data_IF_302218841595
#
_entry.id   IF_302218841595
#
_cell.length_a   1.000
_cell.length_b   1.000
_cell.length_c   1.000
_cell.angle_alpha   90.00
_cell.angle_beta   90.00
_cell.angle_gamma   90.00
#
_symmetry.space_group_name_H-M   'P 1'
#
loop_
_entity.id
_entity.type
_entity.pdbx_description
1 polymer ?
#
# COMPACT_ATOMS: atom_id res chain seq x y z
N UNK A 1 10.83 -116.89 -71.31
CA UNK A 1 11.64 -116.37 -71.23
C UNK A 1 11.52 -114.47 -71.87
N UNK A 2 11.42 -114.01 -70.57
CA UNK A 2 12.08 -112.49 -70.64
C UNK A 2 10.62 -111.72 -69.51
N UNK A 3 11.49 -111.92 -68.59
CA UNK A 3 11.31 -110.42 -67.68
C UNK A 3 10.52 -109.21 -67.84
N UNK A 4 9.73 -109.22 -67.06
CA UNK A 4 8.86 -107.77 -66.90
C UNK A 4 9.96 -106.69 -65.92
N UNK A 5 9.84 -104.76 -66.45
CA UNK A 5 10.72 -104.86 -65.18
C UNK A 5 9.34 -103.72 -64.46
N UNK A 6 9.82 -103.88 -63.42
CA UNK A 6 8.94 -102.40 -62.22
C UNK A 6 8.99 -101.09 -62.83
N UNK A 7 7.74 -100.02 -62.55
CA UNK A 7 7.72 -98.82 -62.82
C UNK A 7 6.66 -98.38 -62.44
N UNK A 8 5.68 -98.52 -61.24
CA UNK A 8 4.90 -98.11 -61.07
C UNK A 8 4.26 -98.20 -59.78
N UNK A 9 5.22 -98.45 -58.27
CA UNK A 9 5.03 -98.27 -57.08
C UNK A 9 5.27 -96.66 -56.24
N UNK A 10 5.12 -95.26 -57.10
CA UNK A 10 6.17 -94.05 -56.97
C UNK A 10 4.82 -93.49 -57.25
N UNK A 11 3.27 -93.69 -57.26
CA UNK A 11 2.51 -92.37 -56.96
C UNK A 11 1.64 -93.05 -55.91
N UNK A 12 1.22 -93.94 -55.33
CA UNK A 12 -0.05 -94.30 -54.15
C UNK A 12 0.55 -93.86 -53.06
N UNK A 13 2.13 -93.82 -52.49
CA UNK A 13 2.59 -93.36 -51.37
C UNK A 13 2.93 -91.51 -50.59
N UNK A 14 2.12 -91.06 -52.05
CA UNK A 14 2.00 -89.54 -51.61
C UNK A 14 0.60 -88.85 -51.39
N UNK A 15 -0.08 -89.97 -52.24
CA UNK A 15 -1.46 -89.88 -51.99
C UNK A 15 -2.37 -90.41 -50.38
N UNK A 16 -1.60 -91.27 -49.74
CA UNK A 16 -2.03 -91.56 -48.49
C UNK A 16 -1.19 -91.23 -47.29
N UNK A 17 -0.14 -90.07 -47.52
CA UNK A 17 0.30 -88.83 -46.13
C UNK A 17 -0.44 -87.33 -46.52
N UNK A 18 -1.44 -87.42 -47.42
CA UNK A 18 -2.15 -85.93 -47.89
C UNK A 18 -3.57 -86.29 -47.70
N UNK A 19 -4.38 -87.46 -47.29
CA UNK A 19 -5.31 -88.09 -46.59
C UNK A 19 -5.60 -88.15 -44.65
N UNK A 20 -4.37 -88.17 -44.07
CA UNK A 20 -4.28 -87.79 -42.73
C UNK A 20 -4.54 -86.21 -42.10
N UNK A 21 -4.84 -85.58 -43.30
CA UNK A 21 -4.68 -84.18 -42.48
C UNK A 21 -6.08 -83.44 -43.07
N UNK A 22 -7.31 -83.97 -43.03
CA UNK A 22 -8.35 -83.89 -42.82
C UNK A 22 -9.28 -83.85 -41.82
N UNK A 23 -8.79 -83.36 -40.88
CA UNK A 23 -9.45 -83.14 -39.63
C UNK A 23 -9.90 -82.36 -40.20
N UNK A 24 -11.64 -82.49 -40.28
CA UNK A 24 -12.76 -82.01 -40.13
C UNK A 24 -12.85 -81.44 -38.92
N UNK A 25 -12.36 -79.65 -39.03
CA UNK A 25 -12.61 -78.93 -37.71
C UNK A 25 -13.93 -78.64 -37.18
N UNK A 26 -14.23 -79.64 -36.54
CA UNK A 26 -15.66 -79.62 -35.69
C UNK A 26 -14.67 -78.64 -34.81
N UNK A 27 -14.54 -77.35 -34.30
CA UNK A 27 -14.07 -76.76 -32.89
C UNK A 27 -14.72 -77.02 -31.88
N UNK A 28 -14.62 -77.63 -31.58
CA UNK A 28 -14.93 -78.35 -29.90
C UNK A 28 -15.61 -77.59 -29.18
N UNK A 29 -16.41 -77.80 -29.04
CA UNK A 29 -17.84 -76.54 -27.58
C UNK A 29 -17.38 -76.23 -26.14
N UNK A 30 -16.44 -75.18 -26.25
CA UNK A 30 -15.98 -74.54 -25.03
C UNK A 30 -16.88 -73.66 -24.06
N UNK A 31 -16.57 -73.59 -23.05
CA UNK A 31 -17.37 -72.67 -22.05
C UNK A 31 -16.23 -71.21 -22.15
N UNK A 32 -17.05 -70.27 -22.27
CA UNK A 32 -16.20 -69.18 -22.65
C UNK A 32 -16.85 -67.99 -21.28
N UNK A 33 -15.97 -67.32 -20.79
CA UNK A 33 -16.21 -66.25 -19.90
C UNK A 33 -15.96 -64.82 -20.46
N UNK A 34 -15.93 -63.66 -19.75
CA UNK A 34 -15.00 -62.32 -19.59
C UNK A 34 -13.83 -62.64 -19.31
N UNK A 35 -12.73 -61.53 -20.11
CA UNK A 35 -11.42 -61.39 -20.01
C UNK A 35 -11.17 -60.81 -18.70
N UNK A 36 -11.99 -59.51 -19.26
CA UNK A 36 -11.84 -58.70 -17.84
C UNK A 36 -12.92 -58.88 -16.61
N UNK A 37 -12.58 -58.07 -15.22
CA UNK A 37 -14.06 -58.16 -14.16
C UNK A 37 -15.02 -57.65 -14.49
N UNK A 38 -16.02 -58.19 -13.90
CA UNK A 38 -17.27 -57.84 -14.17
C UNK A 38 -17.27 -56.55 -12.84
N UNK A 39 -17.58 -55.35 -13.36
CA UNK A 39 -17.75 -54.22 -12.32
C UNK A 39 -19.02 -53.58 -11.91
N UNK A 40 -19.47 -54.01 -10.71
CA UNK A 40 -21.04 -53.36 -10.27
C UNK A 40 -20.85 -52.28 -9.07
N UNK A 41 -21.70 -51.10 -8.88
CA UNK A 41 -22.09 -50.77 -7.86
C UNK A 41 -23.26 -51.44 -6.71
N UNK A 42 -22.92 -51.24 -5.73
CA UNK A 42 -24.06 -51.60 -4.74
C UNK A 42 -25.23 -51.65 -4.55
N UNK A 43 -26.24 -52.13 -4.79
CA UNK A 43 -27.31 -52.12 -5.20
C UNK A 43 -28.45 -52.16 -6.64
N UNK A 44 -26.65 -52.50 -7.55
CA UNK A 44 -27.20 -52.63 -9.37
C UNK A 44 -28.26 -54.21 -9.49
N UNK A 45 -28.67 -54.55 -10.48
CA UNK A 45 -28.46 -55.66 -11.18
C UNK A 45 -27.39 -55.99 -12.22
N UNK A 46 -26.95 -56.87 -11.99
CA UNK A 46 -25.90 -57.61 -13.08
C UNK A 46 -25.92 -59.06 -13.73
N UNK A 47 -25.29 -58.68 -15.04
CA UNK A 47 -25.07 -60.24 -15.54
C UNK A 47 -23.74 -61.10 -15.58
N UNK A 48 -23.31 -61.77 -15.29
CA UNK A 48 -22.09 -62.30 -14.80
C UNK A 48 -21.92 -63.28 -15.81
N UNK A 49 -21.45 -62.96 -17.68
CA UNK A 49 -21.25 -63.92 -18.44
C UNK A 49 -20.94 -65.21 -18.55
N UNK A 50 -21.59 -65.90 -19.02
CA UNK A 50 -21.08 -67.35 -19.55
C UNK A 50 -21.40 -67.96 -20.88
N UNK A 51 -20.80 -68.73 -21.66
CA UNK A 51 -21.31 -68.94 -23.06
C UNK A 51 -20.88 -70.16 -23.62
N UNK A 52 -21.52 -71.10 -24.10
CA UNK A 52 -20.59 -71.72 -25.35
C UNK A 52 -20.43 -71.10 -26.63
N UNK A 53 -18.96 -71.91 -26.78
CA UNK A 53 -18.49 -71.50 -28.37
C UNK A 53 -17.85 -72.03 -28.84
N UNK A 54 -18.20 -72.73 -30.33
CA UNK A 54 -19.22 -72.28 -30.94
C UNK A 54 -20.84 -72.11 -30.00
N UNK A 55 -21.86 -71.71 -30.43
CA UNK A 55 -23.37 -71.43 -29.98
C UNK A 55 -24.01 -72.74 -30.45
N UNK A 56 -24.06 -73.73 -29.09
CA UNK A 56 -24.87 -74.68 -29.27
C UNK A 56 -26.05 -74.25 -28.23
N UNK A 57 -27.11 -75.19 -28.02
CA UNK A 57 -28.08 -75.35 -27.68
C UNK A 57 -27.57 -75.90 -25.94
N UNK A 58 -28.25 -75.03 -24.89
CA UNK A 58 -27.96 -75.73 -23.09
C UNK A 58 -28.73 -75.92 -22.44
N UNK A 59 -30.14 -75.70 -23.23
CA UNK A 59 -31.11 -76.28 -22.69
C UNK A 59 -31.87 -77.25 -21.54
N UNK A 60 -31.14 -78.66 -22.43
CA UNK A 60 -30.68 -79.53 -21.91
C UNK A 60 -29.82 -80.12 -21.12
N UNK A 61 -29.09 -79.15 -20.93
CA UNK A 61 -27.67 -79.02 -20.23
C UNK A 61 -27.68 -78.59 -18.43
N UNK A 62 -27.22 -79.42 -17.64
CA UNK A 62 -27.12 -78.63 -16.45
C UNK A 62 -25.77 -77.77 -16.46
N UNK A 63 -26.43 -76.20 -15.36
CA UNK A 63 -25.32 -75.36 -15.30
C UNK A 63 -25.29 -74.91 -13.60
N UNK A 64 -23.93 -75.43 -13.75
CA UNK A 64 -23.13 -75.01 -12.07
C UNK A 64 -22.79 -73.27 -11.95
N UNK A 65 -23.44 -72.53 -10.94
CA UNK A 65 -22.92 -71.12 -10.64
C UNK A 65 -22.20 -71.17 -8.96
N UNK A 66 -21.17 -71.30 -8.50
CA UNK A 66 -20.73 -71.80 -7.39
C UNK A 66 -19.69 -70.24 -7.53
N UNK A 67 -19.16 -70.10 -5.86
CA UNK A 67 -17.68 -69.10 -5.26
C UNK A 67 -16.93 -70.52 -5.59
N UNK A 68 -15.58 -69.74 -6.34
CA UNK A 68 -14.33 -70.53 -5.88
C UNK A 68 -14.07 -71.01 -4.84
N UNK A 69 -13.79 -69.39 -4.20
CA UNK A 69 -12.60 -70.02 -2.34
C UNK A 69 -13.63 -70.70 -1.64
N UNK A 70 -15.63 -70.16 -1.56
CA UNK A 70 -16.27 -70.36 -0.36
C UNK A 70 -17.02 -71.51 -0.95
N UNK A 71 -17.09 -72.25 -2.47
CA UNK A 71 -17.49 -73.55 -2.71
C UNK A 71 -19.45 -73.35 -2.49
N UNK A 72 -19.34 -72.36 -2.47
CA UNK A 72 -20.87 -71.73 -2.34
C UNK A 72 -21.82 -72.15 -3.25
N UNK A 73 -22.93 -72.71 -3.50
CA UNK A 73 -23.71 -72.71 -4.56
C UNK A 73 -24.56 -71.21 -5.05
N UNK A 74 -24.45 -70.70 -5.92
CA UNK A 74 -25.27 -69.53 -6.12
C UNK A 74 -26.10 -69.45 -6.77
N UNK A 75 -26.31 -70.87 -7.78
CA UNK A 75 -27.46 -70.65 -8.92
C UNK A 75 -27.25 -72.33 -9.31
N UNK A 76 -28.64 -73.04 -9.82
CA UNK A 76 -28.01 -74.17 -9.89
C UNK A 76 -29.51 -74.30 -11.26
N UNK A 77 -29.01 -74.75 -12.84
CA UNK A 77 -30.47 -74.78 -13.62
C UNK A 77 -30.36 -76.73 -13.83
N UNK A 78 -30.94 -77.22 -13.64
CA UNK A 78 -31.24 -78.45 -13.69
C UNK A 78 -32.31 -79.32 -14.20
N UNK A 79 -32.72 -79.97 -15.12
CA UNK A 79 -34.04 -80.39 -15.60
C UNK A 79 -34.76 -79.91 -16.05
N UNK A 80 -33.95 -78.67 -17.34
CA UNK A 80 -35.00 -77.38 -17.96
C UNK A 80 -35.23 -76.13 -16.53
N UNK A 81 -35.32 -76.33 -15.82
CA UNK A 81 -35.40 -75.24 -14.76
C UNK A 81 -34.37 -74.74 -13.66
N UNK A 82 -34.68 -73.70 -13.47
CA UNK A 82 -33.33 -73.01 -12.20
C UNK A 82 -33.78 -73.80 -11.32
N UNK A 83 -33.20 -74.27 -10.25
CA UNK A 83 -33.28 -74.81 -8.90
C UNK A 83 -32.81 -73.96 -7.55
N UNK A 84 -34.03 -74.06 -6.59
CA UNK A 84 -33.24 -73.36 -5.04
C UNK A 84 -33.29 -74.17 -4.13
N UNK A 85 -32.95 -75.62 -4.28
CA UNK A 85 -32.98 -76.26 -3.32
C UNK A 85 -31.67 -76.78 -2.56
N UNK A 86 -30.58 -76.49 -2.96
CA UNK A 86 -29.35 -76.32 -2.71
C UNK A 86 -28.60 -75.24 -2.60
N UNK A 87 -29.22 -73.75 -3.02
CA UNK A 87 -29.04 -72.58 -3.18
C UNK A 87 -28.51 -71.56 -1.95
N UNK A 88 -27.76 -71.53 -1.76
CA UNK A 88 -27.20 -70.72 -0.69
C UNK A 88 -28.14 -69.46 -0.13
N UNK A 89 -28.56 -69.30 1.30
CA UNK A 89 -29.69 -68.50 1.42
C UNK A 89 -29.40 -66.36 0.96
N UNK A 90 -27.94 -66.44 1.01
CA UNK A 90 -27.59 -64.99 0.57
C UNK A 90 -27.88 -64.86 -1.13
N UNK A 91 -27.99 -65.67 -1.60
CA UNK A 91 -28.60 -66.06 -3.17
C UNK A 91 -29.89 -66.19 -3.59
N UNK A 92 -30.75 -66.67 -2.35
CA UNK A 92 -32.35 -66.84 -2.86
C UNK A 92 -32.95 -65.89 -3.62
N UNK A 93 -33.65 -66.07 -4.48
CA UNK A 93 -34.51 -64.50 -5.01
C UNK A 93 -33.96 -63.69 -5.45
N UNK A 94 -32.48 -63.86 -6.09
CA UNK A 94 -31.80 -62.94 -6.19
C UNK A 94 -31.06 -63.34 -7.66
N UNK A 95 -31.16 -64.88 -7.58
CA UNK A 95 -30.39 -65.31 -9.11
C UNK A 95 -31.09 -65.78 -10.08
N UNK A 96 -30.92 -65.63 -11.34
CA UNK A 96 -31.69 -66.07 -12.49
C UNK A 96 -31.14 -66.30 -13.64
N UNK A 97 -31.64 -67.40 -14.45
CA UNK A 97 -31.20 -67.91 -15.74
C UNK A 97 -31.64 -67.26 -17.12
N UNK A 98 -31.30 -66.96 -18.32
CA UNK A 98 -31.92 -66.17 -19.15
C UNK A 98 -32.50 -67.61 -20.18
N UNK A 99 -33.87 -68.13 -19.79
CA UNK A 99 -34.14 -69.28 -20.25
C UNK A 99 -34.66 -69.52 -21.95
N UNK A 100 -34.69 -67.91 -22.61
CA UNK A 100 -34.72 -68.17 -23.56
C UNK A 100 -33.16 -67.93 -24.58
N UNK A 101 -32.12 -67.71 -23.62
CA UNK A 101 -31.05 -67.38 -24.51
C UNK A 101 -30.12 -68.59 -24.07
N UNK A 102 -30.48 -69.86 -23.61
CA UNK A 102 -30.46 -70.93 -23.15
C UNK A 102 -30.32 -71.90 -24.58
N UNK A 103 -30.90 -71.79 -25.86
CA UNK A 103 -30.92 -72.43 -27.23
C UNK A 103 -29.96 -71.87 -27.84
N UNK A 104 -29.16 -70.62 -27.27
CA UNK A 104 -28.29 -70.32 -28.28
C UNK A 104 -26.40 -70.31 -27.42
N UNK A 105 -26.96 -71.30 -26.51
CA UNK A 105 -25.78 -71.18 -25.71
C UNK A 105 -25.58 -70.10 -24.69
N UNK A 106 -26.42 -69.48 -24.69
CA UNK A 106 -25.85 -68.26 -23.19
C UNK A 106 -26.34 -68.86 -21.57
N UNK A 107 -25.56 -69.30 -21.31
CA UNK A 107 -25.61 -69.52 -19.57
C UNK A 107 -25.40 -68.41 -18.73
N UNK A 108 -25.46 -67.70 -19.06
CA UNK A 108 -25.06 -66.01 -18.28
C UNK A 108 -26.36 -66.16 -16.98
N UNK A 109 -25.53 -65.71 -15.71
CA UNK A 109 -26.16 -64.93 -14.80
C UNK A 109 -26.78 -63.97 -14.21
N UNK A 110 -28.20 -64.02 -14.24
CA UNK A 110 -28.66 -62.50 -13.47
C UNK A 110 -28.35 -62.77 -12.04
N UNK A 111 -27.56 -61.74 -11.76
CA UNK A 111 -27.73 -61.59 -10.25
C UNK A 111 -28.30 -60.14 -10.09
N UNK A 112 -29.21 -59.90 -8.91
CA UNK A 112 -30.10 -58.52 -8.54
C UNK A 112 -29.72 -58.33 -7.17
N UNK A 113 -29.88 -56.80 -7.10
CA UNK A 113 -29.14 -55.81 -5.26
C UNK A 113 -28.12 -56.28 -4.97
N UNK A 114 -27.23 -56.30 -5.91
CA UNK A 114 -25.46 -56.41 -5.45
C UNK A 114 -25.38 -56.05 -4.52
N UNK A 115 -24.85 -56.81 -3.26
CA UNK A 115 -24.19 -56.43 -1.84
C UNK A 115 -22.65 -56.40 -1.99
N UNK A 116 -21.51 -55.40 -1.21
CA UNK A 116 -20.38 -55.84 -1.26
C UNK A 116 -19.85 -56.88 -1.19
N UNK A 117 -20.52 -57.90 -0.31
CA UNK A 117 -19.97 -59.53 -0.01
C UNK A 117 -20.28 -60.24 -1.23
N UNK A 118 -20.76 -59.88 -2.39
CA UNK A 118 -21.04 -60.47 -4.06
C UNK A 118 -19.63 -60.26 -4.05
N UNK A 119 -18.78 -59.50 -4.33
CA UNK A 119 -17.39 -59.69 -4.32
C UNK A 119 -16.82 -60.96 -4.38
N UNK A 120 -16.34 -61.09 -5.71
CA UNK A 120 -15.15 -62.00 -5.59
C UNK A 120 -15.42 -63.18 -7.01
N UNK A 121 -14.51 -64.42 -7.06
CA UNK A 121 -15.10 -65.13 -8.15
C UNK A 121 -15.78 -65.82 -8.46
N UNK A 122 -16.48 -66.16 -9.50
CA UNK A 122 -17.57 -67.20 -9.38
C UNK A 122 -16.90 -67.90 -10.77
N UNK A 123 -17.44 -69.32 -10.48
CA UNK A 123 -17.33 -70.25 -11.26
C UNK A 123 -18.88 -70.70 -12.47
N UNK A 124 -18.54 -70.77 -13.47
CA UNK A 124 -19.70 -71.17 -14.29
C UNK A 124 -19.19 -72.61 -15.00
N UNK A 125 -20.07 -73.55 -14.34
CA UNK A 125 -19.59 -74.91 -14.94
C UNK A 125 -20.36 -75.88 -15.48
N UNK A 126 -20.63 -76.62 -16.65
CA UNK A 126 -21.36 -77.52 -17.23
C UNK A 126 -20.45 -78.68 -17.09
N UNK A 127 -21.20 -79.66 -16.23
CA UNK A 127 -20.94 -80.83 -16.03
C UNK A 127 -21.21 -82.03 -17.37
N UNK A 128 -21.97 -82.05 -17.72
CA UNK A 128 -23.05 -82.36 -18.83
C UNK A 128 -22.26 -82.18 -20.23
N UNK A 129 -21.71 -81.04 -20.47
CA UNK A 129 -20.60 -80.97 -21.70
C UNK A 129 -19.66 -81.64 -22.02
N UNK A 130 -19.80 -82.58 -23.05
CA UNK A 130 -18.43 -83.75 -23.18
C UNK A 130 -16.96 -83.32 -23.91
N UNK A 131 -16.96 -81.95 -23.52
CA UNK A 131 -15.51 -81.03 -24.10
C UNK A 131 -14.63 -81.36 -22.64
N UNK A 132 -13.44 -80.78 -23.66
CA UNK A 132 -12.49 -80.98 -22.18
C UNK A 132 -12.65 -79.37 -21.53
N UNK A 133 -12.86 -78.26 -22.00
CA UNK A 133 -13.13 -76.95 -21.49
C UNK A 133 -14.23 -76.70 -20.99
N UNK A 134 -15.11 -77.43 -19.66
CA UNK A 134 -16.56 -77.71 -19.05
C UNK A 134 -16.79 -76.11 -18.25
N UNK A 135 -15.66 -75.15 -18.00
CA UNK A 135 -16.11 -74.23 -17.03
C UNK A 135 -15.13 -73.00 -17.39
N UNK A 136 -15.42 -71.84 -16.75
CA UNK A 136 -14.79 -70.57 -16.83
C UNK A 136 -14.99 -69.79 -15.21
N UNK A 137 -13.94 -69.07 -15.02
CA UNK A 137 -14.41 -67.89 -13.88
C UNK A 137 -14.20 -66.61 -14.23
N UNK A 138 -15.44 -66.05 -13.19
CA UNK A 138 -15.72 -64.79 -13.49
C UNK A 138 -15.00 -63.97 -12.37
N UNK A 139 -14.22 -62.66 -12.55
CA UNK A 139 -14.26 -62.16 -11.33
C UNK A 139 -15.12 -60.85 -11.20
N UNK A 140 -15.81 -60.61 -10.12
CA UNK A 140 -16.79 -59.58 -9.69
C UNK A 140 -16.20 -58.47 -8.69
N UNK A 141 -16.04 -57.29 -8.97
CA UNK A 141 -15.66 -56.66 -8.59
C UNK A 141 -16.72 -55.54 -8.10
N UNK A 142 -16.83 -55.16 -6.36
CA UNK A 142 -18.17 -54.48 -6.06
C UNK A 142 -17.84 -53.02 -5.66
N UNK A 143 -18.48 -51.99 -6.05
CA UNK A 143 -18.18 -50.46 -5.17
C UNK A 143 -19.07 -50.35 -4.43
N UNK A 144 -19.10 -48.68 -4.11
CA UNK A 144 -19.62 -47.97 -3.37
C UNK A 144 -19.78 -46.67 -3.43
N UNK A 145 -20.95 -45.86 -4.09
CA UNK A 145 -20.25 -44.51 -4.58
C UNK A 145 -21.15 -43.48 -3.84
N UNK A 146 -20.85 -42.20 -3.39
CA UNK A 146 -22.09 -41.37 -3.62
C UNK A 146 -21.41 -39.99 -3.65
N UNK A 147 -22.63 -38.88 -4.12
CA UNK A 147 -22.54 -37.60 -4.91
C UNK A 147 -21.54 -36.91 -3.84
N UNK A 148 -20.18 -36.54 -4.54
CA UNK A 148 -19.94 -35.27 -3.45
C UNK A 148 -20.48 -33.58 -3.43
N UNK A 149 -20.36 -33.19 -1.88
CA UNK A 149 -20.81 -31.98 -1.95
C UNK A 149 -19.73 -31.10 -1.28
N UNK A 150 -20.02 -30.01 -2.05
CA UNK A 150 -19.39 -28.96 -1.70
C UNK A 150 -19.61 -28.23 -0.99
N UNK A 151 -19.16 -27.09 0.32
CA UNK A 151 -19.86 -26.08 1.12
C UNK A 151 -19.11 -24.91 1.05
N UNK A 152 -19.33 -23.54 1.38
CA UNK A 152 -18.57 -22.30 1.73
C UNK A 152 -18.41 -23.11 3.41
N UNK A 153 -16.65 -22.85 3.84
CA UNK A 153 -16.16 -23.24 5.06
C UNK A 153 -15.57 -21.40 5.39
N UNK A 154 -16.20 -20.31 5.38
CA UNK A 154 -15.59 -19.12 5.62
C UNK A 154 -15.19 -18.46 4.54
N UNK A 155 -13.94 -17.45 5.08
CA UNK A 155 -13.34 -16.99 4.47
C UNK A 155 -11.99 -17.08 4.92
N UNK A 156 -10.49 -17.10 4.57
CA UNK A 156 -9.17 -17.34 5.62
C UNK A 156 -7.85 -16.37 4.62
N UNK A 157 -6.94 -15.27 5.22
CA UNK A 157 -6.95 -14.28 4.37
C UNK A 157 -7.59 -13.63 3.49
N UNK A 158 -7.40 -13.92 2.31
CA UNK A 158 -7.59 -13.10 0.95
C UNK A 158 -9.14 -13.70 0.19
N UNK A 159 -8.88 -15.08 0.70
CA UNK A 159 -9.74 -16.25 -0.46
C UNK A 159 -10.68 -17.15 0.52
N UNK A 160 -11.43 -17.11 -0.14
CA UNK A 160 -12.73 -18.15 0.28
C UNK A 160 -12.88 -19.54 0.59
N UNK A 161 -12.95 -19.96 2.43
CA UNK A 161 -12.79 -21.58 2.00
C UNK A 161 -13.74 -22.66 1.33
N UNK A 162 -13.35 -23.41 0.89
CA UNK A 162 -14.53 -24.74 0.00
C UNK A 162 -13.90 -25.61 0.44
N UNK A 163 -14.77 -26.60 1.35
CA UNK A 163 -15.10 -27.73 1.97
C UNK A 163 -15.66 -29.13 1.13
N UNK A 164 -15.29 -29.87 0.62
CA UNK A 164 -16.19 -30.99 -0.15
C UNK A 164 -15.56 -32.27 0.87
N UNK A 165 -17.11 -33.14 1.22
CA UNK A 165 -16.97 -34.15 1.76
C UNK A 165 -18.06 -35.26 1.22
N UNK A 166 -17.69 -36.31 0.88
CA UNK A 166 -18.32 -37.36 0.07
C UNK A 166 -17.83 -38.96 1.10
N UNK A 167 -19.28 -39.83 1.19
CA UNK A 167 -19.16 -40.89 2.45
C UNK A 167 -20.19 -41.52 1.82
N UNK A 168 -19.50 -43.07 2.25
CA UNK A 168 -19.81 -44.43 1.47
C UNK A 168 -19.03 -44.83 0.95
N UNK A 169 -17.98 -44.92 0.71
CA UNK A 169 -17.41 -44.85 -0.51
C UNK A 169 -16.57 -46.93 -0.39
N UNK A 170 -16.80 -47.69 -1.61
CA UNK A 170 -15.67 -48.69 -1.40
C UNK A 170 -15.51 -49.24 -2.91
N UNK A 171 -14.26 -49.60 -2.89
CA UNK A 171 -13.03 -49.27 -2.36
C UNK A 171 -12.75 -47.90 -1.86
N UNK A 172 -11.49 -47.99 -1.02
CA UNK A 172 -11.00 -46.68 -1.22
C UNK A 172 -10.83 -45.87 -2.22
N UNK A 173 -11.23 -44.31 -2.18
CA UNK A 173 -10.84 -43.47 -2.91
C UNK A 173 -10.34 -42.36 -2.62
N UNK A 174 -9.91 -42.01 -4.31
CA UNK A 174 -8.99 -40.82 -4.29
C UNK A 174 -9.68 -39.49 -4.30
N UNK A 175 -9.57 -38.41 -3.61
CA UNK A 175 -9.97 -37.00 -4.34
C UNK A 175 -9.04 -36.00 -4.61
N UNK A 176 -10.01 -35.13 -4.89
CA UNK A 176 -9.28 -34.07 -5.93
C UNK A 176 -9.75 -32.90 -5.78
N UNK A 177 -9.02 -31.38 -6.21
CA UNK A 177 -9.85 -30.23 -6.65
C UNK A 177 -9.24 -29.23 -7.79
N UNK A 178 -10.50 -29.17 -8.71
CA UNK A 178 -10.08 -28.65 -10.08
C UNK A 178 -10.63 -27.50 -9.87
N UNK A 179 -9.98 -25.93 -10.55
CA UNK A 179 -10.86 -25.10 -10.71
C UNK A 179 -11.08 -24.65 -12.25
N UNK A 180 -11.81 -23.87 -13.09
CA UNK A 180 -12.00 -23.67 -14.49
C UNK A 180 -10.87 -24.47 -14.92
N UNK A 181 -9.68 -23.82 -14.93
CA UNK A 181 -8.80 -24.26 -16.37
C UNK A 181 -8.01 -26.13 -16.04
N UNK A 182 -8.81 -26.52 -15.07
CA UNK A 182 -8.39 -28.11 -14.98
C UNK A 182 -7.31 -27.18 -14.22
N UNK A 183 -6.50 -27.20 -12.97
CA UNK A 183 -5.27 -26.58 -12.18
C UNK A 183 -6.10 -26.99 -10.97
N UNK A 184 -5.37 -27.54 -10.00
CA UNK A 184 -5.35 -27.86 -8.22
C UNK A 184 -5.41 -26.19 -7.61
N UNK A 185 -6.41 -26.14 -6.93
CA UNK A 185 -5.99 -24.77 -5.95
C UNK A 185 -5.35 -25.31 -4.73
N UNK A 186 -4.68 -24.10 -4.17
CA UNK A 186 -4.10 -24.37 -2.88
C UNK A 186 -4.89 -25.52 -1.77
N UNK A 187 -4.14 -26.37 -1.56
CA UNK A 187 -4.69 -27.66 -0.49
C UNK A 187 -4.75 -26.82 1.14
N UNK A 188 -5.23 -27.00 1.72
CA UNK A 188 -5.20 -26.53 3.50
C UNK A 188 -4.61 -27.99 4.05
N UNK A 189 -4.62 -28.96 3.28
CA UNK A 189 -4.19 -30.29 3.69
C UNK A 189 -3.76 -31.00 3.14
N UNK A 190 -3.58 -32.42 2.89
CA UNK A 190 -3.63 -33.75 2.27
C UNK A 190 -5.50 -33.58 2.24
N UNK A 191 -5.99 -34.61 1.72
CA UNK A 191 -7.33 -35.12 1.73
C UNK A 191 -7.48 -35.92 3.10
N UNK A 192 -8.81 -35.51 3.82
CA UNK A 192 -8.69 -36.77 5.50
C UNK A 192 -9.39 -37.48 5.15
N UNK A 193 -9.32 -39.01 4.75
CA UNK A 193 -9.77 -40.10 5.07
C UNK A 193 -9.94 -40.68 6.11
N UNK A 194 -11.57 -41.06 6.40
CA UNK A 194 -12.08 -42.01 7.54
C UNK A 194 -12.85 -43.09 7.52
N UNK A 195 -12.55 -44.03 7.79
CA UNK A 195 -12.98 -46.01 7.35
C UNK A 195 -14.51 -45.62 8.52
N UNK A 196 -15.57 -46.13 8.91
CA UNK A 196 -16.59 -46.44 9.24
C UNK A 196 -16.72 -47.76 9.69
N UNK A 197 -17.24 -47.79 10.41
CA UNK A 197 -17.57 -49.51 11.25
C UNK A 197 -18.35 -50.73 10.40
N UNK A 198 -18.81 -50.14 9.01
CA UNK A 198 -19.63 -51.23 7.81
C UNK A 198 -18.09 -51.09 7.06
N UNK A 199 -16.94 -50.26 7.27
CA UNK A 199 -15.75 -50.58 6.10
C UNK A 199 -15.67 -49.38 5.03
N UNK A 200 -17.08 -48.58 5.19
CA UNK A 200 -16.55 -47.69 3.64
C UNK A 200 -16.33 -46.19 4.47
N UNK A 201 -15.62 -45.30 3.27
CA UNK A 201 -15.25 -44.62 3.23
C UNK A 201 -15.63 -43.45 3.38
N UNK A 202 -15.06 -42.25 4.00
CA UNK A 202 -15.56 -40.96 3.83
C UNK A 202 -14.22 -40.32 3.79
N UNK A 203 -14.16 -39.21 2.54
CA UNK A 203 -12.98 -38.43 2.26
C UNK A 203 -13.54 -37.16 2.47
N UNK A 204 -12.68 -36.16 2.86
CA UNK A 204 -12.92 -34.63 3.24
C UNK A 204 -11.98 -34.03 2.92
N UNK A 205 -11.78 -32.68 2.04
CA UNK A 205 -10.42 -31.71 1.95
C UNK A 205 -11.01 -30.10 2.08
N UNK A 206 -10.58 -29.63 2.21
CA UNK A 206 -10.45 -27.96 2.06
C UNK A 206 -9.15 -27.12 1.64
N UNK A 207 -10.23 -26.56 0.67
CA UNK A 207 -9.39 -25.68 -0.13
C UNK A 207 -9.32 -24.14 0.15
N UNK A 208 -8.44 -23.40 -0.52
CA UNK A 208 -8.74 -21.92 0.00
C UNK A 208 -8.39 -21.48 -1.76
N UNK A 209 -9.23 -20.14 -1.91
CA UNK A 209 -9.19 -20.30 -3.38
C UNK A 209 -9.55 -18.61 -3.37
N UNK A 210 -8.87 -18.13 -4.08
CA UNK A 210 -8.98 -17.11 -4.82
C UNK A 210 -9.82 -16.54 -5.69
N UNK A 211 -10.38 -15.27 -5.86
CA UNK A 211 -11.41 -14.55 -7.05
C UNK A 211 -11.12 -14.98 -8.22
N UNK A 212 -11.42 -15.75 -9.48
CA UNK A 212 -10.91 -16.29 -10.95
C UNK A 212 -12.07 -15.12 -11.83
N UNK A 213 -11.75 -15.44 -13.16
CA UNK A 213 -12.57 -14.92 -14.01
C UNK A 213 -14.04 -15.89 -14.08
N UNK A 214 -14.54 -17.39 -13.74
CA UNK A 214 -15.49 -17.96 -13.65
C UNK A 214 -16.37 -18.11 -12.50
N UNK A 215 -15.13 -18.19 -10.98
CA UNK A 215 -15.00 -18.94 -9.81
C UNK A 215 -16.15 -20.17 -9.60
N UNK A 216 -16.29 -20.55 -11.00
CA UNK A 216 -16.18 -22.21 -10.42
C UNK A 216 -15.05 -23.24 -10.55
N UNK A 217 -15.29 -24.08 -9.34
CA UNK A 217 -14.96 -24.93 -8.80
C UNK A 217 -15.50 -26.62 -8.69
N UNK A 218 -14.73 -27.53 -9.08
CA UNK A 218 -14.95 -28.77 -9.13
C UNK A 218 -14.44 -29.43 -7.77
N UNK A 219 -14.94 -30.34 -7.48
CA UNK A 219 -14.52 -31.75 -6.64
C UNK A 219 -14.89 -32.80 -6.77
N UNK A 220 -13.85 -33.72 -7.15
CA UNK A 220 -13.58 -34.99 -7.68
C UNK A 220 -12.97 -36.20 -6.81
N UNK A 221 -14.12 -36.94 -7.09
CA UNK A 221 -13.46 -38.36 -6.33
C UNK A 221 -13.84 -39.36 -7.33
N UNK A 222 -12.20 -40.37 -7.39
CA UNK A 222 -12.20 -41.29 -7.84
C UNK A 222 -11.69 -42.81 -7.54
N UNK A 223 -12.40 -43.89 -7.69
CA UNK A 223 -12.20 -45.29 -7.64
C UNK A 223 -11.08 -45.77 -8.61
N UNK A 224 -9.77 -45.56 -8.84
CA UNK A 224 -9.14 -45.81 -9.96
C UNK A 224 -9.45 -47.63 -9.23
N UNK A 225 -9.55 -48.17 -8.48
CA UNK A 225 -9.65 -50.36 -8.89
C UNK A 225 -10.86 -50.72 -9.77
N UNK A 226 -11.96 -49.64 -9.70
CA UNK A 226 -12.96 -50.16 -10.46
C UNK A 226 -13.33 -48.90 -11.40
N UNK A 227 -12.46 -48.35 -11.70
CA UNK A 227 -12.51 -46.98 -12.81
C UNK A 227 -13.72 -45.73 -12.73
N UNK A 228 -14.55 -45.39 -11.26
CA UNK A 228 -15.34 -45.21 -11.14
C UNK A 228 -15.26 -43.56 -10.46
N UNK A 229 -15.70 -42.75 -10.98
CA UNK A 229 -15.69 -41.24 -10.70
C UNK A 229 -16.82 -40.23 -10.50
N UNK A 230 -16.93 -39.58 -9.90
CA UNK A 230 -17.72 -38.66 -9.05
C UNK A 230 -17.04 -37.12 -8.91
N UNK A 231 -18.29 -36.08 -9.50
CA UNK A 231 -17.83 -34.89 -9.76
C UNK A 231 -18.82 -34.01 -8.93
N UNK A 232 -18.57 -32.99 -8.26
CA UNK A 232 -19.35 -31.91 -7.94
C UNK A 232 -18.91 -30.50 -8.50
N UNK A 233 -19.38 -29.85 -9.43
CA UNK A 233 -19.27 -28.49 -9.15
C UNK A 233 -20.03 -27.39 -8.44
N UNK A 234 -19.26 -25.97 -7.77
CA UNK A 234 -19.67 -25.20 -7.63
C UNK A 234 -19.25 -23.72 -7.78
N UNK A 235 -20.20 -22.95 -8.16
CA UNK A 235 -20.24 -21.31 -8.55
C UNK A 235 -20.19 -20.59 -7.68
N UNK A 236 -18.98 -20.05 -7.07
CA UNK A 236 -18.77 -18.86 -5.85
C UNK A 236 -18.98 -17.65 -6.25
N UNK A 237 -20.16 -17.10 -5.59
CA UNK A 237 -20.51 -15.98 -5.66
C UNK A 237 -19.85 -14.81 -5.63
N UNK A 238 -19.38 -13.76 -6.43
CA UNK A 238 -18.92 -12.66 -6.23
C UNK A 238 -18.22 -11.99 -4.90
N UNK A 239 -19.66 -11.40 -4.40
CA UNK A 239 -19.84 -10.62 -3.16
C UNK A 239 -19.41 -11.57 -1.73
N UNK A 240 -19.21 -12.89 -1.63
CA UNK A 240 -18.73 -13.69 -0.97
C UNK A 240 -16.76 -13.87 -0.65
N UNK A 241 -16.40 -13.31 -1.67
CA UNK A 241 -14.61 -12.97 -1.53
C UNK A 241 -14.32 -11.63 -1.10
N UNK A 242 -13.46 -11.82 0.11
CA UNK A 242 -12.99 -10.69 0.81
C UNK A 242 -12.63 -9.35 -0.22
N UNK A 243 -13.69 -8.05 -0.25
CA UNK A 243 -13.17 -7.09 -0.61
C UNK A 243 -11.82 -6.28 -0.65
N UNK A 244 -10.76 -6.18 -1.67
CA UNK A 244 -9.27 -5.81 -1.66
C UNK A 244 -9.52 -4.33 -1.25
N UNK A 245 -8.54 -4.47 0.05
CA UNK A 245 -7.97 -2.81 1.03
C UNK A 245 -7.13 -2.16 -0.07
N UNK A 246 -6.72 -2.33 -0.89
CA UNK A 246 -6.00 -1.98 -1.89
C UNK A 246 -6.49 -0.30 -2.09
N UNK A 247 -7.86 0.16 -2.42
CA UNK A 247 -7.98 1.21 -2.77
C UNK A 247 -7.86 2.17 -1.51
N UNK A 248 -8.18 1.46 0.03
CA UNK A 248 -8.01 1.96 0.98
C UNK A 248 -6.65 2.45 1.23
N UNK A 249 -5.37 1.62 1.09
CA UNK A 249 -4.31 2.12 1.37
C UNK A 249 -3.69 2.75 0.52
N UNK A 250 -3.82 2.73 -0.54
CA UNK A 250 -3.97 3.80 -1.83
C UNK A 250 -4.21 5.03 -1.34
N UNK A 251 -5.63 5.27 -0.99
CA UNK A 251 -6.37 6.60 -0.33
C UNK A 251 -4.95 7.12 1.12
N UNK A 252 -5.23 6.05 1.52
CA UNK A 252 -4.12 6.71 2.91
C UNK A 252 -2.73 6.89 2.59
N UNK A 253 -1.81 6.45 1.31
CA UNK A 253 -0.67 7.16 0.86
C UNK A 253 -0.64 8.14 0.00
N UNK A 254 -1.57 8.38 -0.49
CA UNK A 254 -1.80 9.78 -1.37
C UNK A 254 -1.74 10.99 -0.07
N UNK A 255 -2.92 10.98 1.20
CA UNK A 255 -3.09 11.69 2.39
C UNK A 255 -2.13 11.87 3.05
N UNK A 256 -1.08 11.14 3.25
CA UNK A 256 0.05 11.69 3.56
C UNK A 256 1.47 11.90 2.99
N UNK A 257 1.48 11.62 1.94
CA UNK A 257 2.29 12.39 1.10
C UNK A 257 1.92 14.01 0.79
N UNK A 258 0.13 14.21 0.62
CA UNK A 258 -0.37 15.60 0.95
C UNK A 258 0.12 16.44 2.28
N UNK A 259 0.10 15.54 3.45
CA UNK A 259 0.26 16.49 4.52
C UNK A 259 1.71 16.64 4.67
N UNK A 260 2.45 15.86 3.94
CA UNK A 260 4.07 16.06 4.11
C UNK A 260 4.17 17.08 2.83
N UNK A 261 3.96 17.31 1.64
CA UNK A 261 3.92 18.19 1.24
C UNK A 261 3.30 19.70 1.59
N UNK A 262 2.13 19.81 2.21
CA UNK A 262 1.40 20.75 3.02
C UNK A 262 2.46 21.28 4.10
N UNK A 263 3.04 20.46 5.16
CA UNK A 263 4.22 20.88 6.15
C UNK A 263 5.70 21.37 6.19
N UNK A 264 5.69 20.31 4.97
CA UNK A 264 7.45 21.37 4.07
C UNK A 264 7.19 22.58 3.33
N UNK A 265 5.93 23.11 2.88
CA UNK A 265 5.07 24.15 2.26
C UNK A 265 5.25 24.95 3.33
N UNK A 266 4.59 24.87 4.94
CA UNK A 266 4.50 25.68 5.94
C UNK A 266 6.03 25.86 6.37
N UNK A 267 7.15 25.14 6.92
CA UNK A 267 8.23 25.17 7.25
C UNK A 267 9.07 26.21 5.98
N UNK A 268 9.07 25.86 4.65
CA UNK A 268 9.43 26.73 3.93
C UNK A 268 8.98 28.18 4.13
N UNK A 269 7.77 28.37 4.13
CA UNK A 269 7.34 29.61 4.20
C UNK A 269 7.53 30.08 5.66
N UNK A 270 7.70 29.64 6.81
CA UNK A 270 8.01 30.24 7.80
C UNK A 270 9.79 30.49 7.92
N UNK A 271 10.91 29.70 7.07
CA UNK A 271 11.81 29.92 6.91
C UNK A 271 12.23 31.07 6.04
N UNK A 272 11.49 31.09 5.02
CA UNK A 272 11.77 32.56 4.02
C UNK A 272 11.17 33.62 5.08
N UNK A 273 10.35 33.72 5.36
CA UNK A 273 9.10 34.84 6.51
C UNK A 273 10.41 35.35 7.80
N UNK A 274 11.06 34.40 8.29
CA UNK A 274 12.75 35.09 9.35
C UNK A 274 13.69 35.30 8.56
N UNK A 275 14.21 34.76 7.48
CA UNK A 275 15.34 35.16 7.13
C UNK A 275 14.93 36.85 6.82
N UNK A 276 13.80 36.65 6.44
CA UNK A 276 13.70 38.30 5.73
C UNK A 276 13.40 39.32 6.50
N UNK A 277 12.97 39.07 7.44
CA UNK A 277 12.29 39.69 8.64
C UNK A 277 14.07 40.12 9.52
N UNK A 278 14.45 39.64 9.48
CA UNK A 278 16.21 39.89 9.91
C UNK A 278 16.85 40.72 8.62
N UNK A 279 16.60 40.63 7.41
CA UNK A 279 17.28 41.40 6.71
C UNK A 279 16.56 42.48 6.70
N UNK A 280 15.05 42.44 6.92
CA UNK A 280 14.90 44.38 7.49
C UNK A 280 15.40 44.94 8.15
N UNK A 281 14.87 44.12 9.26
CA UNK A 281 15.46 44.45 10.84
C UNK A 281 17.09 45.17 10.45
N UNK A 282 17.76 44.61 10.40
CA UNK A 282 19.22 45.32 9.54
C UNK A 282 19.40 46.29 8.95
N UNK A 283 18.66 46.71 7.71
CA UNK A 283 18.31 47.53 6.84
C UNK A 283 17.56 48.75 7.50
N UNK A 284 16.96 48.52 8.50
CA UNK A 284 16.39 50.15 9.31
C UNK A 284 17.48 50.43 10.66
N UNK A 285 18.10 49.50 10.97
CA UNK A 285 19.50 49.67 12.00
C UNK A 285 19.99 50.48 11.06
N UNK A 286 20.55 50.35 10.20
CA UNK A 286 21.59 50.81 9.32
C UNK A 286 21.12 52.24 9.15
N UNK A 287 19.92 52.37 8.54
CA UNK A 287 19.50 53.59 8.20
C UNK A 287 19.16 54.45 9.28
N UNK A 288 18.83 53.82 10.72
CA UNK A 288 18.85 55.03 11.77
C UNK A 288 20.18 55.28 12.04
N UNK A 289 20.98 54.40 12.08
CA UNK A 289 22.23 55.04 12.49
C UNK A 289 23.06 55.85 11.16
N UNK A 290 22.71 56.19 9.88
CA UNK A 290 23.20 57.04 9.23
C UNK A 290 22.31 58.58 9.38
N UNK A 291 21.40 57.60 9.69
CA UNK A 291 20.41 59.72 10.12
C UNK A 291 20.70 60.23 11.19
N UNK A 292 21.43 59.49 12.58
CA UNK A 292 21.50 60.51 13.61
C UNK A 292 23.18 60.58 13.48
N UNK A 293 24.44 59.56 12.77
CA UNK A 293 25.80 60.41 12.51
C UNK A 293 25.34 61.80 11.82
N UNK A 294 24.70 62.16 10.77
CA UNK A 294 24.34 62.62 9.55
C UNK A 294 23.86 64.39 10.74
N UNK A 295 22.74 63.76 11.63
CA UNK A 295 22.45 64.82 12.47
C UNK A 295 23.37 65.43 13.43
N UNK A 296 24.00 64.71 13.92
CA UNK A 296 24.93 65.29 15.14
C UNK A 296 25.76 65.81 14.57
N UNK A 297 26.72 65.56 13.67
CA UNK A 297 27.53 66.02 12.40
C UNK A 297 26.95 67.60 12.34
N UNK A 298 25.60 67.77 11.73
CA UNK A 298 24.98 69.08 11.37
C UNK A 298 24.73 70.41 12.27
N UNK A 299 24.64 69.70 13.40
CA UNK A 299 24.56 70.36 15.47
C UNK A 299 26.21 71.13 15.23
N UNK A 300 27.52 70.18 15.04
CA UNK A 300 28.18 70.90 15.18
C UNK A 300 28.64 71.54 13.95
N UNK A 301 28.73 71.43 12.76
CA UNK A 301 28.25 72.59 11.90
C UNK A 301 27.65 73.94 11.86
N UNK A 302 26.66 73.68 12.03
CA UNK A 302 25.48 75.24 12.31
C UNK A 302 25.94 75.86 13.86
N UNK A 303 26.45 75.20 14.61
CA UNK A 303 26.89 76.01 16.18
C UNK A 303 28.24 76.47 16.10
N UNK A 304 29.08 76.02 14.65
CA UNK A 304 30.83 76.05 15.14
C UNK A 304 30.74 77.44 16.12
N UNK A 305 30.36 78.57 15.76
CA UNK A 305 31.37 80.16 16.33
C UNK A 305 30.54 79.86 17.51
N UNK A 306 29.15 79.37 18.04
CA UNK A 306 28.65 79.57 19.41
C UNK A 306 29.58 78.03 20.28
N UNK A 307 29.77 77.16 19.68
CA UNK A 307 30.62 76.22 20.58
C UNK A 307 31.77 76.88 20.74
N UNK A 308 32.36 76.88 19.64
CA UNK A 308 34.30 78.03 19.77
C UNK A 308 34.07 79.02 20.78
N UNK A 309 33.26 79.50 21.48
CA UNK A 309 32.99 80.81 22.00
C UNK A 309 32.64 80.46 23.31
N UNK A 310 32.04 79.33 23.70
CA UNK A 310 31.01 78.63 25.05
C UNK A 310 31.65 77.38 26.01
N UNK A 311 32.25 76.56 24.83
CA UNK A 311 32.89 75.83 25.21
C UNK A 311 33.89 75.70 26.39
N UNK A 312 34.07 74.80 27.25
CA UNK A 312 34.91 75.14 28.67
C UNK A 312 35.61 73.85 28.81
N UNK A 313 35.88 72.81 28.05
CA UNK A 313 36.16 71.22 28.19
C UNK A 313 36.88 70.92 27.28
N UNK A 314 37.75 72.07 26.52
CA UNK A 314 38.13 72.04 24.73
C UNK A 314 39.49 70.56 25.09
N UNK A 315 40.21 70.30 25.87
CA UNK A 315 41.18 69.53 25.94
C UNK A 315 40.86 67.84 26.22
N UNK A 316 39.38 67.45 27.36
CA UNK A 316 39.47 66.59 27.44
C UNK A 316 38.54 66.09 25.89
N UNK A 317 37.57 66.57 25.71
CA UNK A 317 37.24 66.50 24.38
C UNK A 317 37.88 66.42 23.34
N UNK A 318 39.26 67.03 22.58
CA UNK A 318 40.17 66.46 21.97
C UNK A 318 41.21 65.60 22.10
N UNK A 319 41.43 65.09 23.49
CA UNK A 319 42.07 63.33 24.02
C UNK A 319 41.06 62.48 23.26
N UNK A 320 39.27 62.53 23.66
CA UNK A 320 39.12 61.38 23.09
C UNK A 320 39.05 61.57 21.36
N UNK A 321 38.84 61.94 20.86
CA UNK A 321 38.76 62.32 19.61
C UNK A 321 40.24 61.90 18.42
N UNK A 322 41.08 63.19 18.88
CA UNK A 322 42.42 63.26 18.11
C UNK A 322 43.21 62.29 18.42
N UNK A 323 44.05 61.55 17.45
CA UNK A 323 45.48 60.99 17.68
C UNK A 323 46.41 61.81 18.83
N UNK A 324 47.25 61.26 19.04
CA UNK A 324 48.19 62.36 20.03
C UNK A 324 49.09 63.18 19.05
N UNK A 325 49.84 63.47 18.36
CA UNK A 325 50.30 64.32 17.79
C UNK A 325 49.36 65.73 17.38
N UNK A 326 48.23 65.93 17.16
CA UNK A 326 47.39 66.89 17.09
C UNK A 326 46.58 67.44 18.51
N UNK A 327 47.03 66.64 19.45
CA UNK A 327 46.38 66.77 20.82
C UNK A 327 47.52 67.30 21.39
N UNK A 328 48.68 67.34 20.90
CA UNK A 328 50.05 67.80 21.93
C UNK A 328 49.69 69.72 21.49
N UNK A 329 49.43 70.13 19.78
CA UNK A 329 49.47 71.34 19.66
C UNK A 329 48.05 72.16 19.88
N UNK A 330 46.83 71.20 20.01
CA UNK A 330 45.55 71.98 20.72
C UNK A 330 46.25 72.21 22.25
N UNK A 331 47.21 71.32 22.85
CA UNK A 331 46.89 71.51 24.37
C UNK A 331 47.81 72.83 24.46
N UNK A 332 48.49 72.70 23.67
CA UNK A 332 49.45 74.04 23.91
C UNK A 332 48.78 75.29 23.45
N UNK A 333 47.53 75.41 22.91
CA UNK A 333 47.59 76.23 23.14
C UNK A 333 46.79 77.25 23.55
N UNK A 334 47.05 78.94 23.82
CA UNK A 334 47.08 79.52 24.88
C UNK A 334 45.73 80.00 25.04
N UNK A 335 45.03 80.68 24.43
CA UNK A 335 43.65 80.36 24.65
C UNK A 335 42.48 79.23 24.32
N UNK A 336 41.49 79.09 24.62
CA UNK A 336 40.16 78.34 24.69
C UNK A 336 39.91 78.08 23.11
N UNK A 337 39.61 79.59 22.70
CA UNK A 337 38.96 79.90 21.14
C UNK A 337 40.02 79.58 20.36
N UNK A 338 41.36 79.52 20.53
CA UNK A 338 42.81 79.13 19.84
C UNK A 338 42.56 77.56 19.72
N UNK A 339 42.62 76.95 20.95
CA UNK A 339 42.20 75.40 21.48
C UNK A 339 41.24 74.61 20.33
N UNK A 340 40.21 75.04 20.34
CA UNK A 340 39.00 75.15 19.66
C UNK A 340 39.02 75.14 18.25
N UNK A 341 39.59 75.99 17.78
CA UNK A 341 39.80 76.43 15.87
C UNK A 341 40.80 75.27 15.64
N UNK A 342 41.92 74.96 16.85
CA UNK A 342 42.51 73.87 16.12
C UNK A 342 41.93 72.54 15.85
N UNK A 343 41.09 72.33 16.96
CA UNK A 343 40.41 71.18 17.01
C UNK A 343 39.30 71.52 15.68
N UNK A 344 38.05 72.37 15.55
CA UNK A 344 37.62 71.89 14.42
C UNK A 344 38.68 71.92 13.10
N UNK A 345 39.65 72.47 12.71
CA UNK A 345 40.07 72.43 11.58
C UNK A 345 40.95 70.71 11.49
N UNK A 346 40.52 70.01 13.24
CA UNK A 346 41.46 69.00 13.40
C UNK A 346 40.14 67.83 12.19
N UNK A 347 39.39 68.09 13.04
CA UNK A 347 37.80 67.48 12.49
C UNK A 347 37.26 67.60 11.11
N UNK A 348 37.68 69.14 10.89
CA UNK A 348 37.20 69.24 8.80
C UNK A 348 38.14 68.05 7.71
N UNK A 349 39.58 67.88 8.88
CA UNK A 349 40.57 67.26 8.06
C UNK A 349 40.91 65.33 8.49
N UNK A 350 40.02 65.61 9.19
CA UNK A 350 39.91 63.92 9.19
C UNK A 350 39.15 63.02 8.21
N UNK A 351 39.73 61.90 8.22
CA UNK A 351 38.98 60.84 6.96
C UNK A 351 37.88 60.93 6.97
N UNK A 352 37.06 60.62 8.11
CA UNK A 352 35.84 60.13 8.31
C UNK A 352 34.81 61.83 9.05
N UNK A 353 34.76 62.96 8.24
CA UNK A 353 34.25 64.40 8.77
C UNK A 353 33.18 63.99 9.77
N UNK A 354 32.05 63.48 9.07
CA UNK A 354 30.88 63.25 9.49
C UNK A 354 30.97 62.26 10.80
N UNK A 355 31.18 61.26 10.65
CA UNK A 355 31.30 60.61 11.77
C UNK A 355 32.52 61.43 13.01
N UNK A 356 33.43 61.89 12.88
CA UNK A 356 34.14 62.37 13.63
C UNK A 356 33.23 63.52 14.67
N UNK A 357 32.47 64.18 13.72
CA UNK A 357 31.71 65.62 13.82
C UNK A 357 30.82 64.96 15.04
N UNK A 358 29.73 64.14 14.54
CA UNK A 358 28.92 62.85 15.55
C UNK A 358 29.95 62.63 16.60
N UNK A 359 30.90 62.10 16.71
CA UNK A 359 31.47 61.83 17.75
C UNK A 359 31.97 63.21 19.03
N UNK A 360 32.41 64.08 18.15
CA UNK A 360 32.17 65.30 18.92
C UNK A 360 31.10 65.87 19.12
N UNK A 361 30.38 65.62 18.94
CA UNK A 361 28.90 66.20 19.79
C UNK A 361 28.67 65.24 20.44
N UNK A 362 28.64 63.61 20.49
CA UNK A 362 28.37 62.84 21.61
C UNK A 362 29.22 63.43 22.76
N UNK A 363 30.53 63.44 22.87
CA UNK A 363 31.37 63.66 23.70
C UNK A 363 31.22 65.00 24.32
N UNK A 364 30.84 66.10 23.23
CA UNK A 364 30.00 67.03 24.02
C UNK A 364 28.78 67.18 24.70
N UNK A 365 28.04 66.27 24.63
CA UNK A 365 27.06 65.92 25.50
C UNK A 365 27.27 65.00 27.07
N UNK A 366 28.18 64.26 26.75
CA UNK A 366 28.95 63.86 27.91
C UNK A 366 29.55 65.04 28.57
N UNK A 367 30.30 65.72 28.47
CA UNK A 367 31.33 66.39 29.00
C UNK A 367 30.05 68.06 29.45
N UNK A 368 29.90 68.59 28.64
CA UNK A 368 28.56 69.71 28.35
C UNK A 368 27.37 69.91 28.44
N UNK A 369 26.50 69.27 28.33
CA UNK A 369 25.00 68.80 28.41
C UNK A 369 24.51 69.82 28.58
N UNK A 370 25.17 70.94 29.46
CA UNK A 370 24.18 72.35 29.79
C UNK A 370 24.51 72.67 28.56
N UNK A 371 25.29 73.06 27.82
CA UNK A 371 25.48 74.11 26.81
C UNK A 371 24.65 73.59 25.75
N UNK A 372 24.85 72.37 25.13
CA UNK A 372 23.86 72.07 23.79
C UNK A 372 22.59 72.31 24.37
N UNK A 373 21.96 71.71 25.48
CA UNK A 373 20.56 71.96 25.66
C UNK A 373 20.00 73.67 25.75
N UNK A 374 21.03 74.38 26.41
CA UNK A 374 20.51 75.80 25.70
C UNK A 374 20.36 76.52 24.58
N UNK A 375 21.61 75.89 24.15
CA UNK A 375 21.76 76.26 22.06
C UNK A 375 20.73 76.02 21.63
N UNK A 376 20.27 74.13 21.76
CA UNK A 376 19.14 74.21 20.97
C UNK A 376 17.76 74.60 21.57
N UNK A 377 17.62 74.80 22.77
CA UNK A 377 15.86 75.66 23.51
C UNK A 377 16.59 77.69 23.04
N UNK A 378 17.36 77.75 22.99
CA UNK A 378 17.23 79.30 22.87
C UNK A 378 17.56 79.37 21.30
N UNK A 379 17.54 78.36 20.42
CA UNK A 379 17.93 78.86 18.66
C UNK A 379 16.43 78.54 19.30
N UNK A 380 15.19 77.03 19.75
CA UNK A 380 13.92 77.09 19.10
C UNK A 380 13.08 78.23 19.57
N UNK A 381 13.51 78.55 20.67
CA UNK A 381 12.54 80.26 21.76
C UNK A 381 13.14 81.41 20.60
N UNK A 382 14.04 81.50 20.43
CA UNK A 382 14.42 82.67 19.05
C UNK A 382 13.82 82.87 17.93
N UNK A 383 13.90 81.68 17.45
CA UNK A 383 13.05 81.37 16.02
C UNK A 383 11.80 81.09 16.19
N UNK A 384 11.00 81.17 17.23
CA UNK A 384 9.70 80.46 17.11
C UNK A 384 7.95 80.74 16.46
N UNK A 385 8.33 82.11 15.91
CA UNK A 385 7.58 82.52 14.96
C UNK A 385 8.31 82.07 13.44
N UNK A 386 8.78 82.20 13.33
CA UNK A 386 9.53 81.85 11.42
C UNK A 386 9.45 80.52 11.47
N UNK A 387 10.02 79.59 12.43
CA UNK A 387 9.66 78.22 12.91
C UNK A 387 8.12 77.40 12.70
N UNK A 388 7.17 78.59 13.48
CA UNK A 388 5.83 78.48 13.20
C UNK A 388 5.25 78.35 11.95
N UNK A 389 6.02 79.62 10.82
CA UNK A 389 5.42 79.86 9.74
C UNK A 389 6.11 79.08 8.34
N UNK A 390 7.30 78.33 8.77
CA UNK A 390 8.35 78.02 7.44
C UNK A 390 8.29 76.65 7.73
N UNK A 391 8.34 75.94 8.88
CA UNK A 391 8.34 74.32 8.96
C UNK A 391 6.93 73.44 8.18
N UNK A 392 7.80 72.90 7.47
CA UNK A 392 6.57 71.84 5.78
C UNK A 392 6.49 70.68 6.77
N UNK A 393 7.16 70.18 7.57
CA UNK A 393 7.05 68.67 7.73
C UNK A 393 7.10 68.46 9.79
N UNK A 394 5.40 69.04 9.75
CA UNK A 394 4.76 68.69 11.14
C UNK A 394 4.51 67.87 11.51
N UNK A 395 4.10 66.66 10.91
CA UNK A 395 3.29 65.46 11.02
C UNK A 395 4.73 64.32 11.64
N UNK A 396 5.45 64.46 11.00
CA UNK A 396 6.58 63.70 11.17
C UNK A 396 7.54 64.10 12.45
N UNK A 397 7.78 65.23 12.93
CA UNK A 397 8.12 66.20 14.17
C UNK A 397 7.18 65.79 15.21
N UNK A 398 5.80 65.62 15.05
CA UNK A 398 4.96 65.77 16.25
C UNK A 398 5.10 64.02 16.53
N UNK A 399 5.49 63.10 15.62
CA UNK A 399 5.16 60.97 16.06
C UNK A 399 6.69 61.01 16.25
N UNK A 400 7.70 62.12 16.69
CA UNK A 400 8.76 61.67 16.97
C UNK A 400 9.02 62.23 18.24
N UNK A 401 8.18 63.31 18.37
CA UNK A 401 8.56 64.05 19.70
C UNK A 401 7.71 63.41 20.89
N UNK A 402 6.34 63.07 20.65
CA UNK A 402 5.22 62.64 21.17
C UNK A 402 5.14 61.43 20.94
N UNK A 403 5.18 60.21 21.27
CA UNK A 403 4.17 59.28 21.24
C UNK A 403 3.27 58.83 22.31
N UNK A 404 2.99 59.70 23.56
CA UNK A 404 2.38 58.80 24.46
C UNK A 404 1.64 59.89 25.25
N UNK A 405 2.05 61.09 25.40
CA UNK A 405 0.78 62.48 26.01
C UNK A 405 0.28 63.55 25.02
N UNK A 406 0.51 63.53 23.99
CA UNK A 406 -0.20 64.56 22.86
C UNK A 406 -2.13 64.18 23.17
N UNK A 407 -2.57 64.69 23.47
CA UNK A 407 -4.10 64.46 24.18
C UNK A 407 -5.10 63.97 22.70
N UNK A 408 -5.68 63.17 22.60
CA UNK A 408 -6.80 62.70 21.50
C UNK A 408 -7.52 63.86 21.33
N UNK A 409 -7.19 65.27 20.92
CA UNK A 409 -8.20 66.03 20.40
C UNK A 409 -8.51 65.32 18.42
N UNK A 410 -9.48 64.63 18.47
CA UNK A 410 -9.74 64.81 17.02
C UNK A 410 -10.00 66.09 16.03
N UNK A 411 -9.69 67.20 16.40
CA UNK A 411 -9.54 68.13 15.53
C UNK A 411 -8.26 68.64 14.93
N UNK A 412 -7.35 67.67 15.76
CA UNK A 412 -5.98 68.10 15.20
C UNK A 412 -5.37 67.65 13.84
N UNK A 413 -6.12 66.84 13.02
CA UNK A 413 -5.94 66.47 11.61
C UNK A 413 -6.57 67.87 10.67
N UNK A 414 -7.36 68.49 11.21
CA UNK A 414 -8.27 69.35 10.61
C UNK A 414 -7.79 70.73 10.14
N UNK A 415 -7.08 70.86 11.28
CA UNK A 415 -5.88 71.83 11.57
C UNK A 415 -4.43 72.45 10.69
N UNK A 416 -3.99 74.04 10.24
CA UNK A 416 -3.51 73.91 9.38
C UNK A 416 -2.07 73.76 10.02
N UNK A 417 -1.19 73.92 9.49
CA UNK A 417 0.14 72.89 9.96
C UNK A 417 0.82 74.26 10.79
N UNK A 418 0.72 75.63 10.74
CA UNK A 418 1.09 76.58 11.75
C UNK A 418 0.11 76.63 12.84
N UNK A 419 -1.13 76.17 12.86
CA UNK A 419 -1.83 75.77 14.16
C UNK A 419 -0.97 74.43 14.70
N UNK A 420 -1.15 73.58 14.32
CA UNK A 420 -0.42 72.50 14.54
C UNK A 420 0.84 72.32 15.55
N UNK A 421 1.53 73.45 14.48
CA UNK A 421 3.00 73.89 15.37
C UNK A 421 2.57 74.93 16.27
N UNK A 422 1.72 75.74 16.38
CA UNK A 422 1.46 76.48 17.51
C UNK A 422 1.33 76.07 18.83
N UNK A 423 0.34 74.69 18.86
CA UNK A 423 0.08 73.87 20.12
C UNK A 423 1.37 73.41 20.19
N UNK A 424 1.99 72.90 18.87
CA UNK A 424 3.44 71.92 19.95
C UNK A 424 4.62 72.65 20.69
N UNK A 425 4.29 74.37 20.19
CA UNK A 425 5.40 75.36 20.70
C UNK A 425 4.96 75.32 22.41
N UNK A 426 3.38 75.63 22.52
CA UNK A 426 2.38 75.64 23.55
C UNK A 426 3.34 74.50 24.89
N UNK A 427 2.75 73.36 24.12
CA UNK A 427 3.32 71.71 24.95
C UNK A 427 5.02 71.98 25.31
N UNK A 428 5.16 72.53 24.02
CA UNK A 428 7.18 72.53 24.60
C UNK A 428 7.32 73.34 25.89
N UNK A 429 6.67 74.27 25.51
CA UNK A 429 6.63 75.42 27.13
C UNK A 429 6.38 74.92 28.53
N UNK A 430 5.02 74.23 28.55
CA UNK A 430 4.49 73.77 29.46
C UNK A 430 4.92 72.13 29.55
N UNK A 431 6.54 71.47 28.98
CA UNK A 431 6.87 70.33 30.15
C UNK A 431 7.46 70.80 31.02
N UNK A 432 7.74 69.19 31.84
CA UNK A 432 8.49 69.48 32.78
C UNK A 432 9.96 70.02 32.75
N UNK A 433 10.88 69.31 31.69
CA UNK A 433 11.62 70.46 31.59
C UNK A 433 11.96 70.99 29.83
N UNK A 434 11.17 72.32 30.08
CA UNK A 434 10.87 72.75 28.75
C UNK A 434 12.21 72.67 27.34
N UNK A 435 13.72 73.01 28.18
CA UNK A 435 14.78 73.67 27.77
C UNK A 435 15.48 72.09 27.22
N UNK A 436 14.93 70.94 27.94
CA UNK A 436 15.17 69.92 26.98
C UNK A 436 14.54 69.49 26.48
N UNK A 437 13.06 69.31 26.29
CA UNK A 437 11.80 68.81 25.27
C UNK A 437 12.53 69.72 23.95
N UNK A 438 12.72 71.31 24.17
CA UNK A 438 12.95 71.78 23.34
C UNK A 438 14.35 71.65 22.42
N UNK A 439 15.34 70.94 22.87
CA UNK A 439 16.54 70.56 22.73
C UNK A 439 16.18 69.14 21.55
N UNK A 440 14.96 68.40 22.34
CA UNK A 440 14.85 67.31 21.13
C UNK A 440 13.93 67.69 19.89
N UNK A 441 13.16 68.48 20.27
CA UNK A 441 12.17 69.74 18.98
C UNK A 441 12.77 69.83 17.78
N UNK A 442 14.32 70.17 18.60
CA UNK A 442 15.48 71.31 17.39
C UNK A 442 16.10 69.89 17.30
N UNK A 443 16.51 68.79 17.16
CA UNK A 443 17.08 67.53 16.91
C UNK A 443 16.55 67.02 15.78
N UNK A 444 15.17 66.92 15.87
CA UNK A 444 14.45 66.36 15.04
C UNK A 444 13.85 67.25 14.16
N UNK A 445 13.91 69.15 14.19
CA UNK A 445 14.04 69.71 12.57
C UNK A 445 15.57 69.10 12.49
N UNK A 446 16.74 69.06 13.01
CA UNK A 446 17.51 69.14 12.18
C UNK A 446 17.71 67.47 11.25
N UNK A 447 16.85 66.67 11.49
CA UNK A 447 16.73 65.72 10.37
C UNK A 447 16.12 65.85 9.45
N UNK A 448 14.47 66.44 9.70
CA UNK A 448 13.33 66.42 9.09
C UNK A 448 13.54 67.87 7.40
N UNK A 449 13.83 68.91 8.27
CA UNK A 449 14.39 70.33 7.85
C UNK A 449 15.77 71.04 7.66
N UNK A 450 16.63 70.17 7.63
CA UNK A 450 18.55 71.06 7.66
C UNK A 450 18.96 72.36 7.25
N UNK A 451 17.93 72.53 5.87
CA UNK A 451 18.39 73.52 5.16
C UNK A 451 17.67 74.72 5.63
N UNK A 452 16.22 74.52 6.44
CA UNK A 452 15.57 75.69 7.02
C UNK A 452 16.31 75.79 8.10
N UNK A 453 17.15 75.16 9.14
CA UNK A 453 17.91 75.54 9.97
C UNK A 453 19.30 76.38 10.14
N UNK A 454 20.16 75.72 8.63
CA UNK A 454 21.18 76.11 8.46
C UNK A 454 20.38 77.91 7.70
N UNK A 455 19.80 78.07 7.10
CA UNK A 455 19.23 79.44 6.85
C UNK A 455 18.89 80.08 7.85
N UNK A 456 17.81 79.80 8.76
CA UNK A 456 17.71 80.90 10.53
C UNK A 456 18.74 81.26 10.99
N UNK A 457 19.72 80.08 11.48
CA UNK A 457 20.91 80.58 12.08
C UNK A 457 21.82 81.21 11.32
N UNK A 458 22.14 81.61 9.83
CA UNK A 458 22.80 82.53 9.28
C UNK A 458 22.51 83.45 9.49
N UNK A 459 20.72 84.09 9.49
CA UNK A 459 20.67 85.03 9.73
C UNK A 459 21.20 86.14 10.92
N UNK A 460 22.04 85.05 11.95
CA UNK A 460 22.38 85.64 13.25
C UNK A 460 23.93 86.39 13.20
N UNK A 461 24.48 85.81 12.06
CA UNK A 461 26.17 85.78 11.61
C UNK A 461 26.23 87.30 11.14
N UNK A 462 25.09 88.23 10.79
CA UNK A 462 25.55 89.04 9.89
C UNK A 462 24.87 90.50 10.72
N UNK A 463 25.14 90.61 12.01
CA UNK A 463 25.48 91.59 13.00
C UNK A 463 26.80 91.63 14.57
#
# INVERSE_FOLDING_TARGET
MKTFPTSAVWCFGILFISVSLITTGSSEVQVVGPADPVVALAGDDIILPCSLEPNVSAEDMTVEWTRLYLKTNVHLYLDGRDSNDEQHPSYRGRTSMFHEELKKGNVSLKLTRVTLSDAGSYRCFLPTLTSQVKETTIQLLVGAVSQPVISIDGTKDWGVVLKCESGGWFPEPDMEWLDSSGTNPPADGPPEKHRDSEGLYTVRQHVTVDKTDTNMFTCRVHQTEINHLKETEIHVPDDVFPKSQVELIIGLIAAAVVVLAASAGVYMWRKYTEEKRELLEQQVKNLKLIREVKRDALVVDIHRVHLSQNVTLVIPIAFFLIRSERYYEIHAARTRQDQMKLLYQALEEAEDTRRMKSDFYRILLDLEPDLLIDLGATFVDVNKDQLIQKVTKVKPILLELFYEKLYCNTRIHQMTSQDQMRQLYQALEEADDPRRVKLDFYRILLDLEPDLLIDLDGLKEEH
#
